data_IF_922035601846
#
_entry.id   IF_922035601846
#
_cell.length_a   1.000
_cell.length_b   1.000
_cell.length_c   1.000
_cell.angle_alpha   90.00
_cell.angle_beta   90.00
_cell.angle_gamma   90.00
#
_symmetry.space_group_name_H-M   'P 1'
#
loop_
_entity.id
_entity.type
_entity.pdbx_description
1 polymer ?
#
# COMPACT_ATOMS: atom_id res chain seq x y z
N UNK A 1 -35.70 -34.42 53.30
CA UNK A 1 -34.33 -34.23 53.66
C UNK A 1 -33.28 -34.92 52.44
N UNK A 2 -32.00 -34.62 52.25
CA UNK A 2 -31.57 -35.15 51.40
C UNK A 2 -31.57 -34.78 49.75
N UNK A 3 -30.82 -33.89 49.10
CA UNK A 3 -30.81 -34.03 47.42
C UNK A 3 -29.60 -35.04 47.22
N UNK A 4 -29.78 -35.75 46.13
CA UNK A 4 -28.82 -36.43 45.45
C UNK A 4 -28.03 -35.64 44.16
N UNK A 5 -27.12 -36.16 44.42
CA UNK A 5 -26.16 -35.01 43.50
C UNK A 5 -26.32 -35.57 41.83
N UNK A 6 -26.47 -34.30 41.27
CA UNK A 6 -26.06 -34.32 39.56
C UNK A 6 -25.48 -33.47 39.70
N UNK A 7 -24.20 -34.14 38.81
CA UNK A 7 -23.21 -33.11 37.90
C UNK A 7 -23.82 -33.24 36.62
N UNK A 8 -23.62 -31.73 36.65
CA UNK A 8 -24.02 -31.05 35.30
C UNK A 8 -22.49 -30.25 34.47
N UNK A 9 -21.78 -30.58 34.04
CA UNK A 9 -20.93 -29.63 32.91
C UNK A 9 -21.75 -28.68 32.29
N UNK A 10 -21.31 -27.21 32.95
CA UNK A 10 -21.77 -26.11 32.13
C UNK A 10 -20.53 -24.94 32.81
N UNK A 11 -20.09 -24.64 32.49
CA UNK A 11 -19.95 -23.16 31.97
C UNK A 11 -19.05 -22.80 30.59
N UNK A 12 -19.51 -23.06 29.35
CA UNK A 12 -18.22 -21.93 28.68
C UNK A 12 -17.99 -21.05 28.77
N UNK A 13 -16.38 -20.95 28.67
CA UNK A 13 -15.90 -19.09 29.13
C UNK A 13 -16.61 -18.14 27.94
N UNK A 14 -17.75 -17.65 28.02
CA UNK A 14 -18.49 -16.49 26.93
C UNK A 14 -17.01 -15.58 27.03
N UNK A 15 -16.41 -15.64 25.73
CA UNK A 15 -16.09 -14.59 25.14
C UNK A 15 -16.89 -13.39 25.01
N UNK A 16 -16.54 -12.43 26.11
CA UNK A 16 -17.09 -11.67 25.63
C UNK A 16 -17.03 -10.67 24.52
N UNK A 17 -17.78 -10.31 23.50
CA UNK A 17 -17.89 -9.88 21.86
C UNK A 17 -17.45 -8.33 22.56
N UNK A 18 -16.52 -7.77 21.85
CA UNK A 18 -16.49 -6.24 22.29
C UNK A 18 -18.01 -6.14 21.33
N UNK A 19 -18.51 -4.94 22.36
CA UNK A 19 -19.60 -4.72 21.55
C UNK A 19 -19.44 -3.06 20.69
N UNK A 20 -19.50 -3.26 19.76
CA UNK A 20 -19.09 -2.33 18.91
C UNK A 20 -17.93 -2.99 17.44
N UNK A 21 -18.60 -3.88 16.32
CA UNK A 21 -18.07 -4.09 15.29
C UNK A 21 -17.82 -2.71 14.27
N UNK A 22 -16.78 -1.88 14.74
CA UNK A 22 -16.51 -1.13 13.40
C UNK A 22 -15.29 -1.69 12.52
N UNK A 23 -15.80 -2.58 11.32
CA UNK A 23 -14.55 -3.01 10.58
C UNK A 23 -13.75 -1.62 10.11
N UNK A 24 -12.47 -1.93 10.57
CA UNK A 24 -11.39 -1.31 10.60
C UNK A 24 -10.56 -1.47 9.40
N UNK A 25 -10.69 -0.12 8.72
CA UNK A 25 -10.00 0.41 7.34
C UNK A 25 -8.49 0.93 7.42
N UNK A 26 -8.02 0.77 6.58
CA UNK A 26 -6.09 0.95 6.73
C UNK A 26 -5.51 1.52 5.35
N UNK A 27 -4.86 2.56 5.46
CA UNK A 27 -3.39 2.83 3.94
C UNK A 27 -2.37 1.57 4.18
N UNK A 28 -2.14 0.83 3.36
CA UNK A 28 -0.79 0.40 3.18
C UNK A 28 -0.04 0.10 2.48
N UNK A 29 1.54 -0.22 2.79
CA UNK A 29 2.69 0.01 2.14
C UNK A 29 3.49 -0.87 2.55
N UNK A 30 4.18 -0.93 1.48
CA UNK A 30 5.28 -2.43 1.38
C UNK A 30 6.77 -2.02 1.72
N UNK A 31 7.60 -2.15 2.50
CA UNK A 31 8.99 -2.07 2.94
C UNK A 31 9.94 -3.52 2.83
N UNK A 32 10.97 -2.87 2.45
CA UNK A 32 11.81 -4.65 2.40
C UNK A 32 13.48 -3.87 2.59
N UNK A 33 14.14 -4.60 2.63
CA UNK A 33 15.84 -4.33 2.55
C UNK A 33 16.39 -3.20 3.75
N UNK A 34 17.70 -3.03 3.97
CA UNK A 34 18.27 -1.74 3.78
C UNK A 34 18.26 -1.16 3.07
N UNK A 35 17.65 -0.13 2.98
CA UNK A 35 17.63 0.83 2.08
C UNK A 35 16.66 2.05 2.13
N UNK A 36 17.11 3.05 1.39
CA UNK A 36 16.87 4.34 1.58
C UNK A 36 15.05 4.97 1.52
N UNK A 37 14.42 3.57 0.80
CA UNK A 37 13.03 3.95 0.88
C UNK A 37 12.41 3.58 1.90
N UNK A 38 12.77 3.58 3.20
CA UNK A 38 12.55 4.55 4.52
C UNK A 38 11.75 6.06 4.86
N UNK A 39 12.65 6.54 3.94
CA UNK A 39 12.69 8.37 3.22
C UNK A 39 11.31 8.51 2.78
N UNK A 40 11.11 7.50 1.67
CA UNK A 40 9.77 7.35 1.12
C UNK A 40 8.60 7.39 1.69
N UNK A 41 8.49 5.61 2.80
CA UNK A 41 7.38 5.66 3.36
C UNK A 41 7.29 6.90 4.65
N UNK A 42 8.37 7.14 4.88
CA UNK A 42 7.76 8.42 6.34
C UNK A 42 7.38 9.65 5.10
N UNK A 43 7.99 10.40 4.14
CA UNK A 43 7.40 10.72 3.13
C UNK A 43 5.48 10.99 2.50
N UNK A 44 5.41 9.81 2.89
CA UNK A 44 4.55 8.98 2.90
C UNK A 44 3.30 9.21 3.85
N UNK A 45 3.42 8.81 5.22
CA UNK A 45 3.06 9.05 6.50
C UNK A 45 2.73 10.81 6.59
N UNK A 46 3.44 11.30 6.30
CA UNK A 46 3.96 12.96 6.42
C UNK A 46 2.51 13.27 5.49
N UNK A 47 2.64 12.89 4.39
CA UNK A 47 1.12 13.28 3.01
C UNK A 47 0.36 12.69 3.41
N UNK A 48 -0.07 11.66 3.71
CA UNK A 48 -1.46 11.10 4.70
C UNK A 48 -2.05 11.79 5.68
N UNK A 49 -1.00 12.37 6.78
CA UNK A 49 -1.31 13.28 7.64
C UNK A 49 -1.56 14.85 7.23
N UNK A 50 -1.35 15.35 6.06
CA UNK A 50 -1.36 16.82 5.75
C UNK A 50 -2.38 16.82 4.79
N UNK A 51 -3.20 15.48 4.39
CA UNK A 51 -4.25 15.73 3.83
C UNK A 51 -4.89 15.42 4.61
N UNK A 52 -4.96 15.39 6.43
CA UNK A 52 -5.68 14.56 7.21
C UNK A 52 -6.72 13.38 7.21
N UNK A 53 -5.97 12.43 6.43
CA UNK A 53 -6.78 10.80 6.25
C UNK A 53 -6.97 10.43 7.90
N UNK A 54 -7.96 10.25 8.62
CA UNK A 54 -8.78 9.47 8.99
C UNK A 54 -8.30 8.14 9.56
N UNK A 55 -7.51 7.64 8.64
CA UNK A 55 -7.36 6.02 8.48
C UNK A 55 -5.50 5.70 9.06
N UNK A 56 -5.34 4.94 9.44
CA UNK A 56 -3.64 4.40 9.98
C UNK A 56 -2.93 3.65 9.04
N UNK A 57 -1.62 4.29 8.57
CA UNK A 57 -0.57 3.72 7.52
C UNK A 57 -0.18 2.73 8.40
N UNK A 58 -0.50 0.92 7.70
CA UNK A 58 0.24 0.19 8.04
C UNK A 58 1.21 -0.27 6.90
N UNK A 59 3.07 -0.38 7.72
CA UNK A 59 3.66 -0.99 6.94
C UNK A 59 3.91 -2.18 6.59
N UNK A 60 3.86 -2.90 6.09
CA UNK A 60 4.23 -4.06 5.47
C UNK A 60 5.46 -4.90 5.62
N UNK A 61 6.52 -5.08 6.20
CA UNK A 61 8.09 -4.86 6.44
C UNK A 61 8.30 -6.73 6.36
N UNK A 62 9.87 -6.96 5.81
CA UNK A 62 10.09 -7.84 5.64
C UNK A 62 11.44 -8.15 7.07
N UNK A 63 11.57 -9.46 7.14
CA UNK A 63 12.63 -9.61 8.52
C UNK A 63 14.17 -8.28 7.76
N UNK A 64 14.27 -8.53 6.81
CA UNK A 64 15.51 -7.78 6.38
C UNK A 64 15.77 -6.35 6.62
N UNK A 65 14.49 -5.53 6.72
CA UNK A 65 14.39 -3.96 7.34
C UNK A 65 14.94 -4.05 9.00
N UNK A 66 16.38 -3.10 9.05
CA UNK A 66 16.83 -2.60 9.85
C UNK A 66 15.74 -2.29 10.94
N UNK A 67 16.05 -2.22 12.17
CA UNK A 67 15.83 -2.17 13.46
C UNK A 67 15.69 -0.56 13.84
N UNK A 68 16.46 0.10 13.49
CA UNK A 68 16.45 1.47 13.02
C UNK A 68 15.72 2.15 11.95
N UNK A 69 15.23 1.37 10.99
CA UNK A 69 14.07 2.46 10.24
C UNK A 69 13.03 1.57 10.86
N UNK A 70 12.81 0.34 11.21
CA UNK A 70 11.30 -0.04 12.21
C UNK A 70 10.89 0.88 13.19
N UNK A 71 12.22 1.54 14.35
CA UNK A 71 11.67 2.30 15.14
C UNK A 71 11.74 4.14 14.09
N UNK A 72 12.44 3.92 13.32
CA UNK A 72 11.99 5.70 12.60
C UNK A 72 10.33 5.21 11.89
N UNK A 73 9.79 4.65 11.42
CA UNK A 73 8.20 4.06 11.16
C UNK A 73 7.73 4.50 12.14
N UNK A 74 7.63 3.70 12.94
CA UNK A 74 6.81 3.55 14.93
C UNK A 74 6.85 5.41 15.13
N UNK A 75 7.83 5.33 15.12
CA UNK A 75 8.10 7.28 15.81
C UNK A 75 7.43 8.10 14.80
N UNK A 76 6.80 7.74 13.40
CA UNK A 76 6.22 8.35 12.58
C UNK A 76 4.42 8.36 12.05
N UNK A 77 4.33 7.36 13.88
CA UNK A 77 2.75 6.83 13.71
C UNK A 77 2.86 5.56 12.59
N UNK A 78 3.53 4.53 12.11
CA UNK A 78 2.90 4.00 11.10
C UNK A 78 2.88 2.58 12.07
N UNK A 79 1.81 1.68 11.73
CA UNK A 79 1.49 0.29 12.23
C UNK A 79 2.83 -0.54 11.70
N UNK A 80 3.83 -1.19 12.46
CA UNK A 80 4.22 -2.31 10.98
C UNK A 80 3.35 -3.37 11.20
N UNK A 81 3.59 -4.40 10.58
CA UNK A 81 3.37 -5.52 10.40
C UNK A 81 4.42 -6.08 9.70
N UNK A 82 5.24 -6.89 10.07
CA UNK A 82 6.16 -7.86 9.58
C UNK A 82 5.15 -8.98 8.92
N UNK A 83 5.71 -9.29 7.74
CA UNK A 83 5.36 -10.62 6.72
C UNK A 83 6.60 -11.11 5.98
N UNK A 84 6.10 -12.86 5.50
CA UNK A 84 6.82 -13.84 5.28
C UNK A 84 7.67 -13.20 3.66
N UNK A 85 8.56 -13.38 3.48
CA UNK A 85 9.47 -13.16 2.05
C UNK A 85 8.65 -14.14 1.58
N UNK A 86 7.95 -14.03 0.21
CA UNK A 86 8.05 -14.99 -0.98
C UNK A 86 9.24 -15.35 -1.70
N UNK A 87 9.41 -16.67 -1.63
CA UNK A 87 10.43 -17.01 -2.41
C UNK A 87 9.56 -17.70 -4.00
N UNK A 88 10.58 -17.31 -4.89
CA UNK A 88 9.90 -18.12 -6.08
C UNK A 88 10.77 -19.66 -6.79
N UNK A 89 9.96 -20.56 -6.74
CA UNK A 89 11.20 -21.74 -7.23
C UNK A 89 12.22 -21.32 -7.97
N UNK A 90 13.13 -22.04 -8.01
CA UNK A 90 14.73 -21.60 -8.56
C UNK A 90 14.82 -21.85 -9.86
N UNK A 91 13.86 -22.66 -10.66
CA UNK A 91 13.30 -22.49 -12.13
C UNK A 91 12.44 -21.15 -12.72
N UNK A 92 12.24 -20.49 -11.30
CA UNK A 92 11.59 -19.15 -12.32
C UNK A 92 12.65 -17.85 -11.65
N UNK A 93 13.86 -18.23 -10.98
CA UNK A 93 14.74 -17.17 -10.81
C UNK A 93 15.27 -16.34 -12.18
N UNK A 94 15.37 -17.54 -13.21
CA UNK A 94 16.66 -17.32 -13.91
C UNK A 94 15.72 -15.84 -14.83
N UNK A 95 14.56 -15.34 -15.09
CA UNK A 95 14.18 -14.25 -15.94
C UNK A 95 13.55 -13.19 -15.05
N UNK A 96 13.39 -13.26 -13.73
CA UNK A 96 13.41 -12.07 -12.85
C UNK A 96 14.42 -11.54 -11.97
N UNK A 97 14.64 -10.31 -12.41
CA UNK A 97 15.42 -9.14 -11.73
C UNK A 97 15.26 -9.41 -9.96
N UNK A 98 16.30 -9.86 -9.13
CA UNK A 98 15.90 -10.49 -7.61
C UNK A 98 15.33 -8.85 -7.41
N UNK A 99 15.35 -7.92 -7.59
CA UNK A 99 14.57 -6.99 -6.94
C UNK A 99 13.12 -7.27 -7.13
N UNK A 100 12.66 -7.56 -8.68
CA UNK A 100 11.16 -7.47 -8.78
C UNK A 100 10.53 -9.16 -8.14
N UNK A 101 11.42 -9.98 -7.26
CA UNK A 101 11.27 -11.01 -6.38
C UNK A 101 10.12 -10.77 -5.37
N UNK A 102 11.16 -9.69 -4.94
CA UNK A 102 10.76 -8.95 -3.26
C UNK A 102 9.47 -8.69 -3.44
N UNK A 103 8.84 -8.20 -4.72
CA UNK A 103 7.65 -7.52 -4.72
C UNK A 103 6.69 -8.34 -4.50
N UNK A 104 6.92 -9.30 -4.87
CA UNK A 104 5.75 -10.66 -4.53
C UNK A 104 5.41 -10.77 -3.63
N UNK A 105 6.74 -10.53 -2.18
CA UNK A 105 6.11 -10.39 -0.71
C UNK A 105 4.99 -9.78 -0.56
N UNK A 106 4.83 -8.26 -1.39
CA UNK A 106 3.77 -7.47 -0.80
C UNK A 106 2.00 -8.18 -0.90
N UNK A 107 2.02 -9.28 -1.76
CA UNK A 107 0.82 -10.09 -1.55
C UNK A 107 0.58 -10.74 -0.13
N UNK A 108 1.52 -10.05 0.57
CA UNK A 108 1.27 -11.02 1.70
C UNK A 108 0.11 -9.81 2.97
N UNK A 109 -0.03 -8.51 2.00
CA UNK A 109 -0.97 -7.77 2.80
C UNK A 109 -2.43 -8.15 2.49
N UNK A 110 -2.82 -9.38 1.65
CA UNK A 110 -4.13 -9.51 1.92
C UNK A 110 -4.27 -10.68 3.11
N UNK A 111 -3.36 -10.97 3.80
CA UNK A 111 -3.46 -11.74 5.55
C UNK A 111 -3.79 -10.76 6.03
N UNK A 112 -4.29 -9.17 5.98
CA UNK A 112 -4.33 -8.73 7.24
C UNK A 112 -5.94 -8.28 7.60
N UNK A 113 -6.61 -9.48 7.82
CA UNK A 113 -8.02 -9.58 7.96
C UNK A 113 -8.54 -9.22 9.15
N UNK A 114 -7.97 -8.08 9.71
CA UNK A 114 -7.71 -7.60 10.84
C UNK A 114 -8.64 -6.47 9.85
N UNK A 115 -8.26 -5.92 8.85
CA UNK A 115 -9.10 -4.74 8.25
C UNK A 115 -10.02 -5.22 7.04
N UNK A 116 -11.25 -4.72 6.53
CA UNK A 116 -12.13 -5.18 5.78
C UNK A 116 -11.97 -4.60 4.40
N UNK A 117 -11.26 -3.41 4.42
CA UNK A 117 -11.17 -2.60 3.16
C UNK A 117 -9.51 -2.04 3.68
N UNK A 118 -8.82 -2.10 2.25
CA UNK A 118 -6.98 -1.26 2.41
C UNK A 118 -7.07 -0.47 0.94
N UNK A 119 -6.27 0.42 1.42
CA UNK A 119 -5.71 1.07 0.11
C UNK A 119 -4.58 1.21 -0.02
N UNK A 120 -3.95 0.24 -0.58
CA UNK A 120 -2.44 -0.01 -1.10
C UNK A 120 -1.53 0.92 -1.84
N UNK A 121 -0.52 1.98 -1.47
CA UNK A 121 0.63 2.87 -2.03
C UNK A 121 1.67 2.20 -1.98
N UNK A 122 2.39 2.39 -3.20
CA UNK A 122 3.54 2.00 -2.96
C UNK A 122 4.39 3.10 -2.63
N UNK A 123 5.22 3.07 -1.65
CA UNK A 123 6.52 3.81 -0.51
C UNK A 123 6.90 4.48 -1.82
N UNK A 124 7.03 4.84 -2.80
CA UNK A 124 7.45 5.79 -3.74
C UNK A 124 5.98 6.81 -4.48
N UNK A 125 4.94 6.66 -3.83
CA UNK A 125 3.84 7.22 -3.98
C UNK A 125 3.44 8.36 -2.95
N UNK A 126 2.92 9.86 -3.39
CA UNK A 126 2.86 10.72 -2.67
C UNK A 126 1.19 11.39 -2.53
N UNK A 127 0.40 11.50 -0.95
CA UNK A 127 -0.43 12.27 -1.64
C UNK A 127 -0.83 13.42 -0.93
N UNK A 128 -1.63 14.27 -1.92
CA UNK A 128 -1.14 15.54 -1.82
C UNK A 128 -3.13 16.32 -1.58
N UNK A 129 -3.96 14.93 -1.92
CA UNK A 129 -5.35 15.94 -2.08
C UNK A 129 -5.83 13.95 -0.59
N UNK A 130 -7.09 14.54 0.02
CA UNK A 130 -7.76 13.36 0.76
C UNK A 130 -8.24 12.55 -0.60
N UNK A 131 -8.22 10.98 -0.37
CA UNK A 131 -8.42 9.89 -0.88
C UNK A 131 -9.23 9.13 -0.11
N UNK A 132 -9.70 9.66 1.16
CA UNK A 132 -10.64 8.54 1.86
C UNK A 132 -11.96 7.71 1.48
N UNK A 133 -12.47 8.97 0.56
CA UNK A 133 -13.72 8.63 -0.34
C UNK A 133 -13.24 6.88 -0.90
N UNK A 134 -12.06 6.82 -1.42
CA UNK A 134 -12.24 5.42 -2.01
C UNK A 134 -12.08 4.40 -1.47
N UNK A 135 -12.55 4.50 0.29
CA UNK A 135 -12.94 3.48 1.09
C UNK A 135 -14.32 2.88 1.22
N UNK A 136 -15.52 4.28 0.44
CA UNK A 136 -16.82 4.05 -0.02
C UNK A 136 -16.94 3.56 -1.12
N UNK A 137 -16.19 3.37 -1.70
CA UNK A 137 -16.27 2.27 -3.41
C UNK A 137 -17.07 1.21 -2.80
N UNK A 138 -18.05 0.14 -3.57
CA UNK A 138 -18.67 -0.90 -3.34
C UNK A 138 -17.56 -1.93 -3.24
N UNK A 139 -18.03 -2.97 -2.41
CA UNK A 139 -16.79 -4.07 -1.87
C UNK A 139 -16.78 -5.12 -2.73
N UNK A 140 -15.88 -5.87 -3.46
CA UNK A 140 -16.03 -7.09 -3.89
C UNK A 140 -15.72 -6.63 -5.24
N UNK A 141 -15.18 -5.32 -5.62
CA UNK A 141 -14.49 -5.13 -6.76
C UNK A 141 -12.61 -4.91 -6.56
N UNK A 142 -11.85 -4.99 -7.46
CA UNK A 142 -10.33 -4.38 -7.41
C UNK A 142 -10.55 -3.22 -7.87
N UNK A 143 -10.01 -2.34 -7.08
CA UNK A 143 -10.04 -0.82 -8.01
C UNK A 143 -8.49 -0.23 -7.91
N UNK A 144 -8.37 -0.03 -9.36
CA UNK A 144 -7.33 0.38 -9.60
C UNK A 144 -7.02 1.61 -11.28
N UNK A 145 -5.82 2.27 -11.27
CA UNK A 145 -5.79 3.51 -12.20
C UNK A 145 -5.19 2.36 -13.13
N UNK A 146 -5.29 2.65 -14.30
CA UNK A 146 -5.22 2.32 -15.65
C UNK A 146 -3.83 2.76 -16.02
N UNK A 147 -2.92 2.15 -16.47
CA UNK A 147 -1.63 1.92 -16.77
C UNK A 147 -1.73 2.39 -18.27
N UNK A 148 -0.56 3.63 -18.83
CA UNK A 148 -0.68 3.66 -19.98
C UNK A 148 0.85 3.10 -20.87
N UNK A 149 0.42 2.21 -21.89
CA UNK A 149 1.25 1.10 -22.90
C UNK A 149 2.43 2.34 -23.96
N UNK A 150 2.34 3.76 -23.58
CA UNK A 150 2.34 4.97 -24.59
C UNK A 150 4.11 4.30 -25.12
N UNK A 151 4.20 4.27 -26.47
CA UNK A 151 5.15 3.15 -27.95
C UNK A 151 5.53 2.45 -27.38
N UNK A 152 6.81 2.73 -26.33
CA UNK A 152 7.65 1.47 -26.18
C UNK A 152 7.26 0.23 -25.70
N UNK A 153 6.40 0.04 -24.76
CA UNK A 153 5.54 -1.53 -24.03
C UNK A 153 4.92 -1.54 -24.88
N UNK A 154 4.71 -0.59 -25.80
CA UNK A 154 3.22 -1.80 -27.05
C UNK A 154 3.70 -2.12 -27.67
N UNK A 155 5.12 -2.16 -28.56
CA UNK A 155 5.51 -2.78 -28.96
C UNK A 155 5.74 -4.23 -28.27
N UNK A 156 6.19 -4.21 -27.01
CA UNK A 156 6.63 -5.68 -26.65
C UNK A 156 5.48 -6.19 -26.14
N UNK A 157 4.00 -5.57 -26.02
CA UNK A 157 2.90 -6.12 -25.74
C UNK A 157 2.60 -6.93 -27.46
N UNK A 158 2.00 -6.36 -28.18
CA UNK A 158 1.82 -6.50 -29.26
C UNK A 158 2.73 -7.34 -30.30
N UNK A 159 4.18 -7.68 -30.13
CA UNK A 159 4.77 -8.90 -29.99
C UNK A 159 4.31 -9.86 -29.58
N UNK A 160 3.68 -10.14 -28.63
CA UNK A 160 2.83 -11.02 -27.79
C UNK A 160 1.35 -11.37 -28.23
N UNK A 161 0.76 -10.37 -28.69
CA UNK A 161 -0.32 -10.83 -28.67
C UNK A 161 -1.08 -10.49 -30.11
N UNK A 162 -0.17 -10.54 -31.07
CA UNK A 162 -0.67 -10.61 -32.63
C UNK A 162 -1.51 -9.97 -32.92
N UNK A 163 -1.83 -8.72 -32.18
CA UNK A 163 -3.22 -8.11 -32.51
C UNK A 163 -2.72 -6.45 -32.56
N UNK A 164 -3.06 -5.76 -33.18
CA UNK A 164 -3.46 -4.12 -33.74
C UNK A 164 -3.92 -3.61 -31.97
N UNK A 165 -3.87 -4.37 -30.84
CA UNK A 165 -4.17 -3.22 -29.85
C UNK A 165 -4.03 -1.64 -29.27
N UNK A 166 -5.30 -0.91 -29.14
CA UNK A 166 -5.08 0.47 -29.31
C UNK A 166 -4.41 0.50 -27.62
N UNK A 167 -3.92 1.51 -26.90
CA UNK A 167 -3.86 1.86 -25.46
C UNK A 167 -4.63 1.60 -24.98
N UNK A 168 -6.31 2.15 -25.40
CA UNK A 168 -7.71 2.07 -24.76
C UNK A 168 -8.32 0.98 -24.76
N UNK A 169 -8.25 -0.12 -25.03
CA UNK A 169 -8.44 -1.53 -25.13
C UNK A 169 -8.12 -2.67 -24.25
N UNK A 170 -7.07 -2.32 -23.47
CA UNK A 170 -6.31 -3.05 -22.69
C UNK A 170 -6.54 -2.49 -21.17
N UNK A 171 -7.88 -3.37 -20.57
CA UNK A 171 -7.91 -2.88 -19.30
C UNK A 171 -7.08 -3.42 -18.36
N UNK A 172 -5.44 -2.61 -17.93
CA UNK A 172 -4.61 -3.12 -17.44
C UNK A 172 -4.12 -1.76 -16.27
N UNK A 173 -3.99 -1.73 -15.16
CA UNK A 173 -3.94 -1.41 -14.10
C UNK A 173 -2.14 -1.24 -13.90
N UNK A 174 -1.73 0.15 -13.51
CA UNK A 174 -0.86 0.43 -12.67
C UNK A 174 -1.21 -0.14 -11.02
N UNK A 175 -0.20 -1.19 -10.64
CA UNK A 175 -0.01 -1.67 -9.85
C UNK A 175 0.77 -0.95 -8.35
N UNK A 176 0.84 0.46 -8.47
CA UNK A 176 1.38 1.25 -7.34
C UNK A 176 0.44 2.13 -6.59
N UNK A 177 -0.87 1.59 -6.83
CA UNK A 177 -1.86 1.94 -6.09
C UNK A 177 -3.39 1.35 -6.57
N UNK A 178 -3.92 0.63 -5.30
CA UNK A 178 -5.38 0.22 -5.45
C UNK A 178 -5.95 -0.13 -4.20
N UNK A 179 -6.86 0.12 -4.53
CA UNK A 179 -8.28 -0.55 -3.47
C UNK A 179 -8.83 -2.31 -3.02
N UNK A 180 -8.54 -2.87 -2.03
CA UNK A 180 -8.94 -4.22 -2.23
C UNK A 180 -9.99 -4.74 -0.62
N UNK A 181 -9.90 -5.96 -0.38
CA UNK A 181 -10.30 -6.04 0.81
C UNK A 181 -9.24 -7.61 1.28
N UNK A 182 -8.57 -7.34 1.91
CA UNK A 182 -7.79 -8.40 2.91
C UNK A 182 -9.04 -9.70 2.74
N UNK A 183 -8.28 -11.07 2.60
CA UNK A 183 -8.55 -12.37 2.63
C UNK A 183 -8.00 -13.20 3.10
N UNK A 184 -7.54 -13.95 3.53
CA UNK A 184 -6.66 -15.26 3.66
C UNK A 184 -7.15 -16.31 2.70
N UNK A 185 -8.00 -16.33 1.98
CA UNK A 185 -8.59 -17.55 1.06
C UNK A 185 -7.92 -16.62 -0.38
N UNK A 186 -7.69 -15.31 -0.47
CA UNK A 186 -7.28 -14.97 -1.73
C UNK A 186 -5.98 -14.83 -1.50
N UNK A 187 -5.61 -14.13 -0.21
CA UNK A 187 -4.08 -14.55 -0.30
C UNK A 187 -3.37 -15.57 -0.62
N UNK A 188 -4.08 -16.61 0.16
CA UNK A 188 -3.95 -18.06 -0.33
C UNK A 188 -4.08 -18.80 -1.77
N UNK A 189 -4.41 -18.02 -2.09
CA UNK A 189 -4.71 -18.57 -3.61
C UNK A 189 -3.81 -17.81 -4.94
N UNK A 190 -3.28 -16.05 -4.17
CA UNK A 190 -2.66 -15.73 -4.87
C UNK A 190 -1.25 -16.49 -4.64
N UNK A 191 -0.95 -17.05 -3.69
CA UNK A 191 0.54 -17.47 -3.23
C UNK A 191 0.49 -18.75 -3.84
N UNK A 192 -0.78 -19.84 -4.11
CA UNK A 192 -0.42 -21.19 -4.50
C UNK A 192 -0.14 -20.82 -5.97
N UNK A 193 -1.55 -19.91 -6.90
CA UNK A 193 -1.12 -19.41 -7.93
C UNK A 193 0.46 -19.25 -8.49
N UNK A 194 1.03 -17.72 -7.53
CA UNK A 194 2.19 -17.39 -8.32
C UNK A 194 3.20 -18.91 -8.35
N UNK A 195 3.65 -20.07 -7.65
CA UNK A 195 4.10 -20.58 -7.96
C UNK A 195 3.87 -21.42 -9.16
N UNK A 196 3.06 -21.62 -9.94
CA UNK A 196 2.84 -22.40 -11.10
C UNK A 196 2.92 -20.82 -11.79
N UNK A 197 2.70 -19.68 -11.84
CA UNK A 197 2.38 -18.52 -12.65
C UNK A 197 4.54 -18.35 -13.44
N UNK A 198 4.36 -18.17 -14.68
CA UNK A 198 5.87 -17.96 -14.96
C UNK A 198 6.19 -16.72 -14.74
N UNK A 199 7.49 -16.25 -14.21
CA UNK A 199 7.90 -14.41 -13.85
C UNK A 199 7.76 -14.00 -14.90
N UNK A 200 7.53 -12.81 -15.27
CA UNK A 200 7.17 -11.71 -16.01
C UNK A 200 8.00 -10.24 -16.13
N UNK A 201 8.36 -9.49 -16.91
CA UNK A 201 9.24 -8.27 -16.95
C UNK A 201 8.75 -7.27 -15.83
N UNK A 202 6.92 -7.33 -15.90
CA UNK A 202 6.44 -6.49 -14.82
C UNK A 202 6.07 -6.72 -13.46
N UNK A 203 6.73 -7.94 -12.96
CA UNK A 203 7.10 -9.18 -11.84
C UNK A 203 5.64 -8.78 -10.88
N UNK A 204 5.09 -8.29 -10.08
CA UNK A 204 3.80 -8.33 -9.87
C UNK A 204 2.45 -7.70 -10.28
N UNK A 205 2.76 -6.42 -11.12
CA UNK A 205 1.79 -5.97 -11.72
C UNK A 205 1.00 -7.04 -12.89
N UNK A 206 2.35 -7.30 -13.60
CA UNK A 206 1.64 -8.31 -14.99
C UNK A 206 0.96 -9.67 -13.81
N UNK A 207 1.21 -9.76 -12.59
CA UNK A 207 0.72 -11.03 -11.89
C UNK A 207 -0.42 -10.95 -11.79
N UNK A 208 -1.20 -9.80 -11.06
CA UNK A 208 -2.27 -8.91 -10.17
C UNK A 208 -2.82 -8.44 -11.19
N UNK A 209 -2.28 -8.10 -12.73
CA UNK A 209 -3.55 -7.94 -13.44
C UNK A 209 -4.13 -9.32 -14.00
N UNK A 210 -3.06 -9.97 -14.47
CA UNK A 210 -4.14 -11.43 -14.88
C UNK A 210 -4.85 -12.19 -14.22
N UNK A 211 -4.72 -12.13 -12.65
CA UNK A 211 -5.16 -12.95 -11.28
C UNK A 211 -6.39 -11.89 -10.97
N UNK A 212 -6.61 -10.71 -11.40
CA UNK A 212 -7.75 -9.72 -11.45
C UNK A 212 -8.40 -9.49 -12.49
N UNK A 213 -8.27 -9.50 -13.58
CA UNK A 213 -8.90 -9.24 -14.59
C UNK A 213 -10.43 -9.18 -14.54
N UNK A 214 -10.76 -10.81 -14.38
CA UNK A 214 -12.34 -10.59 -14.09
C UNK A 214 -12.91 -9.69 -12.94
N UNK A 215 -12.23 -8.96 -12.07
CA UNK A 215 -12.99 -8.03 -11.28
C UNK A 215 -12.11 -6.87 -10.94
N UNK A 216 -11.52 -6.35 -11.71
CA UNK A 216 -10.89 -4.97 -12.25
C UNK A 216 -11.85 -4.11 -12.23
N UNK A 217 -11.94 -2.77 -11.54
CA UNK A 217 -12.43 -1.67 -11.86
C UNK A 217 -11.48 -0.34 -12.33
N UNK A 218 -11.95 -0.01 -13.19
CA UNK A 218 -10.90 1.15 -13.69
C UNK A 218 -10.95 2.56 -12.72
N UNK A 219 -9.94 3.42 -12.08
CA UNK A 219 -9.83 4.36 -11.13
C UNK A 219 -9.76 5.38 -11.64
N UNK A 220 -10.43 6.87 -11.76
CA UNK A 220 -9.49 8.15 -12.72
C UNK A 220 -7.87 8.57 -12.09
N UNK A 221 -7.24 8.94 -13.23
CA UNK A 221 -5.95 8.49 -13.01
C UNK A 221 -5.52 9.58 -12.44
N UNK A 222 -6.12 10.78 -12.15
CA UNK A 222 -6.20 12.01 -10.73
C UNK A 222 -5.50 10.68 -9.05
N UNK A 223 -5.78 9.51 -9.00
CA UNK A 223 -5.38 8.91 -7.99
C UNK A 223 -4.05 7.73 -8.16
N UNK A 224 -3.58 7.82 -8.93
CA UNK A 224 -2.17 7.46 -9.44
C UNK A 224 -1.56 8.17 -10.90
N UNK A 225 -1.19 9.29 -10.59
CA UNK A 225 -0.41 9.98 -11.99
C UNK A 225 0.97 9.50 -11.76
N UNK A 226 1.01 8.41 -12.89
CA UNK A 226 2.35 8.18 -13.41
C UNK A 226 3.21 9.48 -13.67
N UNK A 227 4.27 9.42 -13.09
CA UNK A 227 5.14 10.81 -14.22
C UNK A 227 5.37 11.02 -15.04
N UNK A 228 5.43 9.72 -15.79
CA UNK A 228 5.60 9.26 -17.25
C UNK A 228 5.12 9.90 -18.09
N UNK A 229 3.99 10.22 -17.87
CA UNK A 229 2.51 10.92 -18.07
C UNK A 229 2.63 12.15 -18.79
N UNK A 230 3.16 13.09 -17.77
CA UNK A 230 3.75 14.04 -18.06
C UNK A 230 4.17 14.59 -19.50
N UNK A 231 5.36 13.73 -20.20
CA UNK A 231 5.91 14.11 -21.25
C UNK A 231 5.11 12.64 -22.40
N UNK A 232 4.57 11.52 -21.93
CA UNK A 232 3.49 10.56 -22.64
C UNK A 232 2.77 11.62 -23.44
N UNK A 233 2.11 11.89 -22.94
CA UNK A 233 0.66 12.67 -23.08
C UNK A 233 0.62 14.09 -23.14
N UNK A 234 2.05 15.57 -23.53
CA UNK A 234 1.84 16.43 -23.22
C UNK A 234 0.40 17.36 -23.35
N UNK A 235 -0.31 17.06 -24.22
CA UNK A 235 -1.46 17.34 -24.81
C UNK A 235 -2.78 16.95 -23.70
N UNK A 236 -2.82 15.42 -23.03
CA UNK A 236 -3.90 15.19 -22.69
C UNK A 236 -3.46 14.81 -21.01
N UNK A 237 -2.77 15.34 -20.30
CA UNK A 237 -2.15 15.09 -19.23
C UNK A 237 -3.47 15.68 -18.13
N UNK A 238 -3.64 15.12 -17.28
CA UNK A 238 -4.54 15.43 -16.05
C UNK A 238 -3.93 16.87 -15.51
N UNK A 239 -4.53 18.00 -15.46
CA UNK A 239 -4.29 18.89 -14.80
C UNK A 239 -3.43 18.58 -13.50
N UNK A 240 -1.93 18.83 -13.57
CA UNK A 240 -1.35 18.82 -12.48
C UNK A 240 -1.67 18.90 -11.25
N UNK A 241 -3.03 19.98 -10.91
CA UNK A 241 -3.05 20.85 -9.90
C UNK A 241 -4.27 19.99 -9.43
N UNK A 242 -4.98 19.65 -10.23
CA UNK A 242 -5.93 18.15 -10.00
C UNK A 242 -5.94 16.85 -9.51
N UNK A 243 -4.39 16.72 -9.40
CA UNK A 243 -3.86 14.96 -9.18
C UNK A 243 -3.62 14.96 -7.76
N UNK A 244 -4.36 14.03 -7.32
CA UNK A 244 -4.28 13.91 -6.00
C UNK A 244 -3.25 12.86 -5.11
N UNK A 245 -2.83 11.79 -6.29
CA UNK A 245 -1.60 11.23 -5.77
C UNK A 245 -0.87 11.18 -7.08
N UNK A 246 0.97 11.06 -6.89
CA UNK A 246 1.68 11.19 -7.77
C UNK A 246 2.69 9.82 -7.53
N UNK A 247 2.89 9.14 -8.53
CA UNK A 247 3.64 7.87 -8.73
C UNK A 247 5.02 8.39 -9.40
N UNK A 248 5.70 8.10 -8.21
CA UNK A 248 7.55 8.63 -8.39
C UNK A 248 8.42 7.46 -9.19
N UNK A 249 7.47 6.38 -10.32
CA UNK A 249 7.91 5.28 -11.15
C UNK A 249 9.40 5.36 -11.51
N UNK A 250 9.27 6.69 -12.75
CA UNK A 250 10.17 6.79 -13.55
C UNK A 250 11.17 6.88 -12.98
N UNK A 251 12.67 6.17 -13.71
CA UNK A 251 13.94 6.71 -13.67
C UNK A 251 14.18 8.05 -13.13
N UNK A 252 15.24 8.36 -11.86
CA UNK A 252 15.78 9.68 -11.58
C UNK A 252 14.43 10.20 -10.83
N UNK A 253 13.38 9.57 -11.15
CA UNK A 253 12.10 10.41 -10.56
C UNK A 253 12.10 10.73 -8.89
N UNK A 254 12.41 9.69 -8.37
CA UNK A 254 12.59 9.61 -7.12
C UNK A 254 12.92 10.36 -5.89
N UNK A 255 12.14 11.30 -5.32
CA UNK A 255 12.24 12.76 -5.22
C UNK A 255 14.34 12.89 -4.00
N UNK A 256 13.78 11.56 -2.69
CA UNK A 256 15.32 11.45 -2.39
C UNK A 256 16.60 11.24 -3.19
N UNK A 257 16.51 11.15 -4.55
CA UNK A 257 17.43 10.54 -5.06
C UNK A 257 17.53 11.56 -6.61
N UNK A 258 17.21 12.41 -6.39
CA UNK A 258 16.45 13.53 -7.73
C UNK A 258 17.90 13.82 -8.13
N UNK A 259 18.40 13.83 -8.92
CA UNK A 259 19.84 14.93 -9.32
C UNK A 259 18.98 15.21 -10.78
N UNK A 260 17.85 15.73 -11.25
CA UNK A 260 17.60 16.37 -12.13
C UNK A 260 18.52 15.66 -13.58
N UNK A 261 18.99 15.13 -13.35
CA UNK A 261 19.73 14.33 -14.88
C UNK A 261 19.32 13.38 -15.41
N UNK A 262 19.10 12.72 -14.74
CA UNK A 262 17.83 11.72 -15.86
C UNK A 262 17.34 12.61 -17.08
N UNK A 263 16.43 11.62 -18.03
CA UNK A 263 15.81 11.92 -18.84
C UNK A 263 14.15 12.46 -18.60
N UNK A 264 13.61 13.41 -19.19
CA UNK A 264 12.63 14.24 -18.27
C UNK A 264 13.11 15.02 -16.89
N UNK A 265 14.00 14.56 -16.18
CA UNK A 265 13.87 15.39 -15.16
C UNK A 265 14.12 16.51 -14.88
N UNK A 266 15.10 17.35 -15.98
CA UNK A 266 14.92 18.70 -16.31
C UNK A 266 13.46 19.71 -16.17
N UNK A 267 12.16 19.04 -16.42
CA UNK A 267 11.10 19.46 -16.76
C UNK A 267 10.81 20.80 -15.34
N UNK A 268 9.88 21.84 -15.47
CA UNK A 268 9.32 22.56 -14.40
C UNK A 268 8.24 21.63 -13.46
N UNK A 269 7.57 20.94 -14.48
CA UNK A 269 6.58 20.07 -13.88
C UNK A 269 7.74 18.92 -13.14
N UNK A 270 7.81 18.46 -13.26
CA UNK A 270 8.84 17.26 -12.46
C UNK A 270 9.40 18.10 -11.46
N UNK A 271 10.19 19.28 -11.78
CA UNK A 271 10.93 20.11 -10.67
C UNK A 271 10.17 20.29 -9.32
N UNK A 272 8.82 20.78 -9.74
CA UNK A 272 7.89 21.18 -8.85
C UNK A 272 7.30 20.00 -8.26
N UNK A 273 7.09 19.09 -8.86
CA UNK A 273 6.46 17.90 -8.08
C UNK A 273 7.63 17.08 -6.95
N UNK A 274 8.78 17.70 -7.42
CA UNK A 274 9.85 16.45 -6.12
C UNK A 274 9.97 17.92 -5.50
N UNK A 275 10.06 19.55 -5.55
CA UNK A 275 10.17 20.06 -4.49
C UNK A 275 8.64 20.30 -3.87
N UNK A 276 7.86 19.97 -4.03
CA UNK A 276 6.60 19.49 -3.14
C UNK A 276 6.81 18.46 -2.65
N UNK A 277 6.97 17.32 -2.80
CA UNK A 277 7.68 16.52 -2.16
C UNK A 277 8.62 16.66 -0.44
N UNK A 278 9.58 17.00 -0.99
CA UNK A 278 10.74 17.90 -0.08
C UNK A 278 9.88 18.56 0.86
N UNK A 279 8.94 19.69 0.70
CA UNK A 279 8.05 20.15 1.30
C UNK A 279 7.30 19.31 2.21
N UNK A 280 6.50 18.41 1.82
CA UNK A 280 5.87 17.28 2.39
C UNK A 280 7.02 17.06 4.00
N UNK A 281 8.22 16.54 3.35
CA UNK A 281 8.93 15.36 3.60
C UNK A 281 9.77 16.35 5.16
N UNK A 282 10.07 17.23 4.83
CA UNK A 282 10.81 18.20 5.59
C UNK A 282 10.05 19.70 6.55
N UNK A 283 8.51 19.69 6.99
CA UNK A 283 7.49 20.15 7.78
C UNK A 283 7.92 18.79 8.97
N UNK A 284 8.16 19.94 9.71
CA UNK A 284 8.17 19.48 11.26
C UNK A 284 6.73 19.01 12.10
N UNK A 285 5.90 20.41 11.60
CA UNK A 285 4.76 20.43 11.66
C UNK A 285 4.00 18.75 11.68
N UNK A 286 4.23 18.38 10.20
CA UNK A 286 3.73 16.84 9.80
C UNK A 286 4.20 15.78 10.66
N UNK A 287 5.12 15.60 11.91
CA UNK A 287 6.11 14.80 12.21
C UNK A 287 4.81 14.11 13.24
N UNK A 288 5.05 12.78 13.81
CA UNK A 288 3.71 12.16 14.27
C UNK A 288 4.17 12.21 16.34
N UNK A 289 2.62 13.05 16.60
CA UNK A 289 2.86 13.57 18.03
C UNK A 289 1.90 12.30 18.71
N UNK A 290 2.59 11.68 19.49
CA UNK A 290 1.89 10.49 20.45
C UNK A 290 0.65 11.57 21.27
N UNK A 291 -0.23 10.99 21.00
CA UNK A 291 -1.39 11.83 22.21
C UNK A 291 -1.05 11.47 23.92
N UNK A 292 -0.77 12.68 24.15
CA UNK A 292 -0.41 13.28 25.40
C UNK A 292 -1.94 12.73 26.51
N UNK A 293 -1.14 11.77 27.19
CA UNK A 293 -2.32 11.22 27.90
C UNK A 293 -2.29 11.94 28.88
N UNK A 294 -2.54 13.65 29.57
CA UNK A 294 -3.24 13.76 31.02
C UNK A 294 -3.83 13.30 31.95
N UNK A 295 -2.75 12.87 32.97
CA UNK A 295 -3.36 11.99 33.89
C UNK A 295 -4.54 13.00 34.67
N UNK A 296 -5.55 12.42 34.30
CA UNK A 296 -7.06 13.40 35.14
C UNK A 296 -8.04 13.47 34.35
N UNK A 297 -7.68 13.05 32.73
CA UNK A 297 -9.19 12.74 31.86
C UNK A 297 -9.43 11.58 31.96
N UNK A 298 -10.91 11.27 32.64
CA UNK A 298 -11.89 10.11 31.83
C UNK A 298 -12.20 10.00 30.23
N UNK A 299 -11.53 11.11 29.94
CA UNK A 299 -12.61 11.39 28.38
C UNK A 299 -11.38 11.36 27.31
N UNK A 300 -11.10 10.44 26.46
CA UNK A 300 -10.22 11.10 25.24
C UNK A 300 -11.07 11.65 24.33
N UNK A 301 -9.55 12.26 24.02
CA UNK A 301 -10.26 13.21 22.91
C UNK A 301 -10.37 12.42 21.60
N UNK A 302 -10.83 12.48 21.04
CA UNK A 302 -11.76 11.17 19.80
C UNK A 302 -10.40 11.23 19.41
N UNK A 303 -9.34 10.15 18.91
CA UNK A 303 -9.04 9.67 17.71
C UNK A 303 -9.17 8.16 18.00
N UNK A 304 -10.41 7.96 17.90
CA UNK A 304 -10.76 5.97 17.99
C UNK A 304 -10.08 5.07 17.38
N UNK A 305 -9.71 5.45 15.75
CA UNK A 305 -9.15 4.23 14.95
C UNK A 305 -7.80 3.87 15.22
N UNK A 306 -6.92 4.84 16.06
CA UNK A 306 -5.82 4.20 16.74
C UNK A 306 -5.49 2.35 17.48
N UNK A 307 -6.02 2.82 18.41
CA UNK A 307 -6.39 1.96 19.60
C UNK A 307 -6.66 0.17 18.97
N UNK A 308 -7.65 -0.01 18.31
CA UNK A 308 -7.97 -1.05 17.78
C UNK A 308 -7.20 -1.59 17.00
N UNK A 309 -6.27 -1.39 16.05
CA UNK A 309 -5.40 -2.25 15.35
C UNK A 309 -3.96 -3.05 16.03
N UNK A 310 -3.71 -2.20 17.62
CA UNK A 310 -2.69 -2.72 18.11
C UNK A 310 -2.94 -3.87 19.17
N UNK A 311 -4.45 -4.28 19.10
CA UNK A 311 -4.60 -5.00 19.99
C UNK A 311 -4.30 -6.66 19.67
N UNK A 312 -4.35 -6.85 18.46
CA UNK A 312 -3.76 -8.31 17.75
C UNK A 312 -2.66 -8.04 17.33
N UNK A 313 -1.70 -7.05 17.59
CA UNK A 313 -0.24 -7.59 17.37
C UNK A 313 -0.07 -7.50 19.40
N UNK A 314 0.51 -8.69 19.44
CA UNK A 314 1.21 -9.23 21.05
C UNK A 314 2.29 -8.39 21.30
N UNK A 315 2.33 -7.40 22.13
CA UNK A 315 2.87 -6.91 23.13
C UNK A 315 2.57 -6.54 24.52
N UNK A 316 2.68 -7.12 25.31
CA UNK A 316 2.25 -7.20 26.47
C UNK A 316 3.39 -6.29 26.98
N UNK A 317 3.27 -4.68 27.57
CA UNK A 317 4.48 -4.47 28.68
C UNK A 317 4.59 -5.16 29.53
N UNK A 318 5.75 -5.74 29.87
CA UNK A 318 6.52 -6.08 30.88
C UNK A 318 7.08 -4.83 31.63
N UNK A 319 6.24 -5.11 32.96
CA UNK A 319 6.65 -3.61 33.99
C UNK A 319 7.76 -4.11 34.27
N UNK A 320 9.09 -3.17 34.10
CA UNK A 320 10.30 -3.23 35.14
C UNK A 320 10.67 -1.94 35.11
#
# INVERSE_FOLDING_TARGET
>A
MAAEIVLSDNTASGLMKPAGGFESRAYVTFLARNGDYVKAVVGLAKGLRKVKTAYPLVVAVLPDVPEEHRRLLESQGCILREIEPVHLPENQTQFAMGYRIINYSKLRIWDFEAFSKMIYLNADVQVYDNIDELFDYPDGDFYAVLHCFCKEEMEMMQAKANTALRCQEILYFNSGMFVFEPSKKICKKLLDTLKVTLPTPFAEQEYLNKFFEDNYKPLSPVYNLDLAMLWRHPENVVDVKRVKVVHYCAAGSKPWRYTGKEENMQREDVKMLVNKWWEVYNDEALDYKPPTYEEGSLEPVSQQPFQAALWEGGASPQAA
#
